data_IF_996453275265
#
_entry.id   IF_996453275265
#
_cell.length_a   1.000
_cell.length_b   1.000
_cell.length_c   1.000
_cell.angle_alpha   90.00
_cell.angle_beta   90.00
_cell.angle_gamma   90.00
#
_symmetry.space_group_name_H-M   'P 1'
#
loop_
_entity.id
_entity.type
_entity.pdbx_description
1 polymer ?
#
# COMPACT_ATOMS: atom_id res chain seq x y z
N UNK A 1 5.15 -2.96 -19.22
CA UNK A 1 3.38 -2.51 -18.78
C UNK A 1 4.39 -1.69 -18.04
N UNK A 2 3.53 0.26 -18.29
CA UNK A 2 4.34 1.12 -17.89
C UNK A 2 3.08 1.46 -17.01
N UNK A 3 3.04 1.48 -15.41
CA UNK A 3 2.56 2.05 -14.62
C UNK A 3 2.92 3.87 -14.59
N UNK A 4 1.99 4.42 -15.36
CA UNK A 4 1.59 5.62 -14.79
C UNK A 4 1.33 6.18 -13.27
N UNK A 5 1.92 5.74 -12.37
CA UNK A 5 1.33 6.53 -10.98
C UNK A 5 2.14 7.74 -10.81
N UNK A 6 0.81 8.86 -10.81
CA UNK A 6 1.60 9.73 -10.31
C UNK A 6 2.23 10.37 -9.22
N UNK A 7 3.32 10.94 -9.00
CA UNK A 7 4.66 11.62 -8.75
C UNK A 7 3.72 11.09 -7.26
N UNK A 8 2.97 11.98 -6.88
CA UNK A 8 2.42 12.60 -5.10
C UNK A 8 1.73 10.55 -4.99
N UNK A 9 1.10 9.34 -5.21
CA UNK A 9 0.90 8.88 -4.38
C UNK A 9 2.21 7.67 -4.72
N UNK A 10 3.27 7.82 -4.98
CA UNK A 10 4.47 7.11 -4.60
C UNK A 10 4.65 7.02 -2.92
N UNK A 11 4.79 8.48 -2.97
CA UNK A 11 5.56 9.25 -1.37
C UNK A 11 4.02 8.92 -0.24
N UNK A 12 2.88 8.94 -0.63
CA UNK A 12 2.10 7.97 0.82
C UNK A 12 2.56 7.02 1.81
N UNK A 13 2.62 7.45 2.87
CA UNK A 13 3.40 6.79 4.04
C UNK A 13 1.64 5.90 4.14
N UNK A 14 1.95 4.76 4.80
CA UNK A 14 1.14 4.30 5.68
C UNK A 14 0.99 4.49 7.06
N UNK A 15 0.20 5.96 7.21
CA UNK A 15 0.55 5.83 8.97
C UNK A 15 0.59 4.65 10.11
N UNK A 16 -0.83 3.45 9.58
CA UNK A 16 -0.61 2.80 10.42
C UNK A 16 0.29 1.76 11.15
N UNK A 17 1.28 1.20 9.83
CA UNK A 17 2.28 0.54 9.71
C UNK A 17 3.69 1.42 9.92
N UNK A 18 3.61 2.84 10.69
CA UNK A 18 4.89 3.56 10.36
C UNK A 18 5.63 2.59 12.11
N UNK A 19 4.30 2.14 13.12
CA UNK A 19 5.25 1.36 13.82
C UNK A 19 6.31 0.56 13.92
N UNK A 20 5.74 0.19 12.70
CA UNK A 20 6.70 -1.28 12.65
C UNK A 20 8.19 -0.77 11.71
N UNK A 21 8.64 0.29 11.38
CA UNK A 21 10.14 0.85 11.41
C UNK A 21 10.44 0.72 9.75
N UNK A 22 9.49 -0.14 8.84
CA UNK A 22 9.50 -0.20 7.42
C UNK A 22 9.43 0.52 7.09
N UNK A 23 8.97 1.79 6.45
CA UNK A 23 8.83 2.63 5.93
C UNK A 23 7.57 2.00 4.60
N UNK A 24 6.27 1.70 5.20
CA UNK A 24 4.97 1.25 4.39
C UNK A 24 4.56 2.04 3.64
N UNK A 25 4.41 2.11 2.60
CA UNK A 25 3.09 2.85 1.03
C UNK A 25 2.51 2.32 0.74
N UNK A 26 1.09 3.22 0.97
CA UNK A 26 0.29 2.91 0.00
C UNK A 26 -0.43 3.58 -0.95
N UNK A 27 -0.81 2.89 -2.18
CA UNK A 27 -1.45 3.23 -2.79
C UNK A 27 -3.17 2.75 -3.41
N UNK A 28 -3.68 3.53 -3.85
CA UNK A 28 -5.31 3.28 -3.88
C UNK A 28 -5.45 3.76 -5.91
N UNK A 29 -5.84 2.12 -5.92
CA UNK A 29 -5.73 2.00 -7.65
C UNK A 29 -7.20 1.81 -7.43
N UNK A 30 -8.66 2.25 -7.98
CA UNK A 30 -9.51 1.74 -8.00
C UNK A 30 -10.38 1.51 -6.48
N UNK A 31 -10.97 -0.01 -6.29
CA UNK A 31 -11.27 -0.17 -4.90
C UNK A 31 -10.19 -0.70 -3.83
N UNK A 32 -9.20 -0.69 -4.79
CA UNK A 32 -8.41 -1.41 -3.97
C UNK A 32 -7.00 -0.73 -3.08
N UNK A 33 -6.87 -0.83 -2.06
CA UNK A 33 -6.02 0.00 -1.18
C UNK A 33 -4.65 -1.12 -0.94
N UNK A 34 -3.35 -0.97 -1.94
CA UNK A 34 -1.92 -2.05 -1.82
C UNK A 34 -1.29 -1.58 -0.98
N UNK A 35 -0.87 -2.10 -0.19
CA UNK A 35 0.14 -1.60 0.29
C UNK A 35 1.89 -2.42 0.21
N UNK A 36 2.44 -1.44 0.65
CA UNK A 36 3.54 -1.88 -0.27
C UNK A 36 5.52 -1.23 0.59
N UNK A 37 6.45 -1.60 0.38
CA UNK A 37 7.70 -1.53 0.65
C UNK A 37 8.59 -1.83 -0.28
N UNK A 38 9.64 -0.62 -0.04
CA UNK A 38 11.04 -0.52 -1.39
C UNK A 38 12.17 -1.18 -0.50
N UNK A 39 12.66 -2.02 -0.85
CA UNK A 39 14.09 -2.57 -0.77
C UNK A 39 15.07 -2.56 -1.43
N UNK A 40 16.12 -1.87 -1.57
CA UNK A 40 16.96 -1.88 -2.87
C UNK A 40 15.95 -1.14 -4.11
N UNK A 41 16.30 -1.99 -5.24
CA UNK A 41 15.65 -1.88 -6.32
C UNK A 41 14.13 -3.01 -6.23
N UNK A 42 13.93 -3.37 -5.37
CA UNK A 42 13.02 -4.42 -5.17
C UNK A 42 11.54 -3.67 -4.56
N UNK A 43 10.28 -3.95 -5.06
CA UNK A 43 8.90 -3.45 -4.87
C UNK A 43 8.51 -5.11 -3.42
N UNK A 44 8.02 -4.65 -2.25
CA UNK A 44 7.49 -5.96 -1.72
C UNK A 44 6.30 -5.77 -1.93
N UNK A 45 4.90 -6.15 -2.52
CA UNK A 45 3.47 -5.62 -2.06
C UNK A 45 3.02 -6.82 -0.52
N UNK A 46 2.78 -6.13 0.47
CA UNK A 46 2.56 -6.85 1.14
C UNK A 46 0.76 -7.12 1.67
N UNK A 47 0.29 -6.40 1.22
CA UNK A 47 -0.82 -6.62 1.73
C UNK A 47 -1.91 -5.85 0.59
N UNK A 48 -2.85 -6.28 0.17
CA UNK A 48 -4.34 -5.75 -0.67
C UNK A 48 -5.38 -5.99 -0.46
N UNK A 49 -6.46 -4.93 -0.11
CA UNK A 49 -7.09 -4.81 0.42
C UNK A 49 -8.35 -4.25 -0.22
N UNK A 50 -9.56 -4.88 -0.56
CA UNK A 50 -10.57 -4.11 -0.99
C UNK A 50 -11.35 -3.53 -0.21
N UNK A 51 -11.59 -2.25 -0.38
CA UNK A 51 -11.80 -1.07 0.25
C UNK A 51 -13.34 -0.88 0.23
N UNK A 52 -14.06 -2.14 -0.78
CA UNK A 52 -15.60 -2.30 -0.37
C UNK A 52 -15.71 -3.64 0.64
N UNK A 53 -14.75 -4.06 1.04
CA UNK A 53 -14.91 -5.15 2.32
C UNK A 53 -14.74 -4.17 3.74
N UNK A 54 -16.19 -4.66 4.57
CA UNK A 54 -15.99 -4.24 5.89
C UNK A 54 -14.78 -4.48 6.98
N UNK A 55 -14.01 -3.34 7.11
CA UNK A 55 -12.68 -3.60 7.54
C UNK A 55 -12.93 -4.77 8.57
N UNK A 56 -13.83 -4.68 9.78
CA UNK A 56 -14.11 -5.66 11.26
C UNK A 56 -14.61 -6.91 10.66
N UNK A 57 -14.43 -7.46 9.31
CA UNK A 57 -14.76 -8.82 8.85
C UNK A 57 -13.43 -8.73 7.58
N UNK A 58 -12.31 -8.29 8.17
CA UNK A 58 -11.36 -8.79 7.58
C UNK A 58 -10.17 -9.11 8.52
N UNK A 59 -10.06 -10.50 8.81
CA UNK A 59 -9.32 -10.95 9.68
C UNK A 59 -7.97 -11.73 8.90
N UNK A 60 -7.08 -11.20 9.33
CA UNK A 60 -5.41 -11.58 8.79
C UNK A 60 -4.96 -12.49 9.30
#
# INVERSE_FOLDING_TARGET
MKFFYTRRALESLEECLQHLGKSHRRIIEGNYKIIYRVEGENIYITDIFDSRQNPDKMRG
#
